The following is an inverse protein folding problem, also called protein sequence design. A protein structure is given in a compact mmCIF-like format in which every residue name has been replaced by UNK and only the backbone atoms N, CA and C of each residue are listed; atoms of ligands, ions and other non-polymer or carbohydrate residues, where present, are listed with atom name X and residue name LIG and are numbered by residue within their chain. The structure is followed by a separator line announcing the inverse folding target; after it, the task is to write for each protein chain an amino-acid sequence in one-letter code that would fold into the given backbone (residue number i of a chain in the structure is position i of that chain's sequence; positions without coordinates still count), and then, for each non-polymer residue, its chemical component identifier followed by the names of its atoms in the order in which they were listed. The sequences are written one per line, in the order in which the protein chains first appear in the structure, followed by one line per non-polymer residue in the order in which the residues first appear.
data_IF_583165886443
#
_entry.id   IF_583165886443
#
_cell.length_a   1.000
_cell.length_b   1.000
_cell.length_c   1.000
_cell.angle_alpha   90.00
_cell.angle_beta   90.00
_cell.angle_gamma   90.00
#
_symmetry.space_group_name_H-M   'P 1'
#
loop_
_entity.id
_entity.type
_entity.pdbx_description
1 polymer ?
#
# COMPACT_ATOMS: atom_id res chain seq x y z
N UNK A 1 29.17 -15.59 -1.63
CA UNK A 1 28.85 -15.31 0.04
C UNK A 1 29.59 -16.52 0.97
N UNK A 2 30.16 -16.05 1.82
CA UNK A 2 30.41 -17.17 2.65
C UNK A 2 29.46 -17.47 3.51
N UNK A 3 29.51 -18.95 4.12
CA UNK A 3 28.54 -19.74 4.70
C UNK A 3 28.42 -18.89 6.39
N UNK A 4 28.85 -18.14 6.75
CA UNK A 4 28.82 -16.87 7.71
C UNK A 4 27.66 -16.23 7.26
N UNK A 5 27.90 -15.46 6.44
CA UNK A 5 27.02 -14.25 5.59
C UNK A 5 25.90 -15.09 5.39
N UNK A 6 26.49 -15.85 4.88
CA UNK A 6 24.87 -17.01 4.30
C UNK A 6 23.99 -17.23 5.55
N UNK A 7 24.51 -17.26 6.46
CA UNK A 7 23.73 -17.77 7.55
C UNK A 7 22.90 -16.37 8.10
N UNK A 8 23.70 -15.15 8.50
CA UNK A 8 23.53 -14.05 8.79
C UNK A 8 21.96 -13.55 7.81
N UNK A 9 22.03 -14.03 6.74
CA UNK A 9 20.64 -13.61 5.85
C UNK A 9 19.99 -14.35 6.01
N UNK A 10 20.30 -15.50 6.60
CA UNK A 10 18.93 -16.26 6.02
C UNK A 10 17.66 -15.70 7.59
N UNK A 11 18.84 -15.87 8.37
CA UNK A 11 18.05 -14.67 9.67
C UNK A 11 17.04 -13.45 9.53
N UNK A 12 17.79 -12.31 8.78
CA UNK A 12 17.50 -11.39 8.31
C UNK A 12 16.43 -11.87 7.32
N UNK A 13 16.19 -12.91 6.06
CA UNK A 13 14.88 -12.74 5.23
C UNK A 13 14.09 -13.56 6.23
N UNK A 14 14.51 -14.16 7.30
CA UNK A 14 12.94 -14.51 8.06
C UNK A 14 12.16 -13.62 8.70
N UNK A 15 13.13 -12.73 9.71
CA UNK A 15 12.78 -11.15 9.69
C UNK A 15 11.88 -10.61 9.21
N UNK A 16 12.03 -10.60 7.42
CA UNK A 16 11.35 -9.93 6.76
C UNK A 16 10.38 -10.87 6.05
N UNK A 17 10.41 -12.34 6.43
CA UNK A 17 9.12 -12.77 6.17
C UNK A 17 8.05 -12.47 7.45
N UNK A 18 8.95 -12.76 8.49
CA UNK A 18 7.30 -11.98 9.68
C UNK A 18 6.93 -10.85 9.85
N UNK A 19 7.44 -9.86 9.28
CA UNK A 19 7.87 -8.72 8.76
C UNK A 19 6.07 -8.06 7.67
N UNK A 20 6.34 -9.05 6.71
CA UNK A 20 5.41 -9.27 5.73
C UNK A 20 4.01 -9.79 6.16
N UNK A 21 4.25 -10.42 6.94
CA UNK A 21 2.58 -10.93 7.67
C UNK A 21 1.98 -9.79 8.26
N UNK A 22 2.66 -9.35 8.61
CA UNK A 22 2.09 -8.21 9.33
C UNK A 22 1.47 -6.82 8.64
N UNK A 23 2.33 -6.64 7.73
CA UNK A 23 1.75 -6.44 6.67
C UNK A 23 0.51 -6.52 5.80
N UNK A 24 0.55 -7.93 5.34
CA UNK A 24 -0.59 -8.50 4.68
C UNK A 24 -1.83 -8.59 5.78
N UNK A 25 -1.77 -8.65 6.93
CA UNK A 25 -2.45 -7.95 7.72
C UNK A 25 -2.98 -6.74 8.05
N UNK A 26 -2.32 -5.72 7.66
CA UNK A 26 -2.94 -4.59 7.95
C UNK A 26 -3.34 -3.95 6.26
N UNK A 27 -2.79 -4.44 5.38
CA UNK A 27 -3.57 -4.56 4.20
C UNK A 27 -5.07 -5.09 3.72
N UNK A 28 -5.16 -5.99 4.30
CA UNK A 28 -6.79 -6.65 4.73
C UNK A 28 -7.13 -5.80 5.39
N UNK A 29 -7.01 -4.68 6.06
CA UNK A 29 -7.78 -4.16 7.00
C UNK A 29 -7.98 -2.61 6.07
N UNK A 30 -7.32 -2.56 5.41
CA UNK A 30 -6.77 -1.25 4.51
C UNK A 30 -8.43 -1.94 3.37
N UNK A 31 -7.89 -2.84 2.79
CA UNK A 31 -8.60 -3.14 2.30
C UNK A 31 -10.60 -3.31 2.20
N UNK A 32 -10.26 -3.60 3.60
CA UNK A 32 -11.95 -3.79 3.82
C UNK A 32 -12.32 -2.42 4.23
N UNK A 33 -11.47 -1.19 4.74
CA UNK A 33 -11.99 0.21 4.50
C UNK A 33 -12.35 1.10 3.19
N UNK A 34 -11.41 0.34 1.99
CA UNK A 34 -11.86 0.31 1.11
C UNK A 34 -12.93 -0.09 0.37
N UNK A 35 -13.29 -1.20 0.54
CA UNK A 35 -14.59 -1.65 0.23
C UNK A 35 -15.91 -0.70 0.71
N UNK A 36 -15.92 -0.19 1.99
CA UNK A 36 -16.64 0.46 2.69
C UNK A 36 -16.68 2.13 1.42
N UNK A 37 -15.57 2.23 1.67
CA UNK A 37 -15.50 3.37 1.06
C UNK A 37 -16.35 3.09 -0.65
N UNK A 38 -16.01 2.21 -1.47
CA UNK A 38 -16.48 1.86 -2.91
C UNK A 38 -18.56 1.69 -3.06
N UNK A 39 -18.67 1.40 -1.56
CA UNK A 39 -19.95 1.34 -1.24
C UNK A 39 -20.66 2.66 -1.01
N UNK A 40 -20.08 3.38 -0.46
CA UNK A 40 -20.48 5.02 -0.42
C UNK A 40 -20.27 5.52 -1.95
N UNK A 41 -19.51 5.33 -3.22
CA UNK A 41 -19.36 6.00 -4.49
C UNK A 41 -20.83 5.48 -5.31
N UNK A 42 -21.46 6.50 -6.13
CA UNK A 42 -22.61 6.24 -6.89
C UNK A 42 -22.54 5.97 -8.28
N UNK A 43 -21.25 7.02 -8.57
CA UNK A 43 -20.79 6.66 -10.27
C UNK A 43 -19.27 6.15 -10.31
N UNK A 44 -18.79 5.52 -11.45
CA UNK A 44 -18.08 5.28 -11.70
C UNK A 44 -17.20 6.41 -11.54
N UNK A 45 -17.34 7.14 -11.69
CA UNK A 45 -15.98 7.92 -12.26
C UNK A 45 -15.79 8.90 -10.64
N UNK A 46 -16.10 8.50 -9.85
CA UNK A 46 -16.05 8.61 -8.34
C UNK A 46 -14.61 8.03 -7.72
N UNK A 47 -14.42 6.45 -8.35
CA UNK A 47 -13.48 5.99 -8.54
C UNK A 47 -12.45 6.19 -8.18
N UNK A 48 -11.66 7.13 -8.88
CA UNK A 48 -10.35 7.99 -9.55
C UNK A 48 -10.57 9.43 -8.97
N UNK A 49 -10.56 9.77 -7.86
CA UNK A 49 -10.01 11.17 -6.95
C UNK A 49 -8.60 11.61 -6.84
N UNK A 50 -8.35 12.60 -7.84
CA UNK A 50 -7.40 13.21 -8.27
C UNK A 50 -6.82 13.90 -7.36
N UNK A 51 -7.69 14.24 -6.72
CA UNK A 51 -7.16 15.28 -5.78
C UNK A 51 -6.83 14.77 -3.94
N UNK A 52 -7.48 13.53 -4.00
CA UNK A 52 -7.08 12.58 -2.94
C UNK A 52 -5.81 12.29 -2.90
N UNK A 53 -6.03 11.45 -4.27
CA UNK A 53 -4.23 10.97 -4.67
C UNK A 53 -2.92 11.69 -4.71
N UNK A 54 -3.28 12.94 -4.93
CA UNK A 54 -2.01 13.97 -4.40
C UNK A 54 -2.05 14.31 -2.89
N UNK A 55 -2.98 14.32 -2.24
CA UNK A 55 -2.72 14.25 -0.85
C UNK A 55 -2.18 12.93 0.01
N UNK A 56 -2.82 12.05 -0.12
CA UNK A 56 -1.88 11.26 0.22
C UNK A 56 -0.12 10.66 -0.11
N UNK A 57 0.04 11.07 -1.63
CA UNK A 57 1.29 10.89 -1.93
C UNK A 57 1.97 12.07 -1.18
N UNK A 58 1.63 13.49 -1.30
CA UNK A 58 2.23 14.21 -0.41
C UNK A 58 2.31 13.88 1.08
N UNK A 59 1.71 13.58 1.57
CA UNK A 59 1.29 13.07 3.00
C UNK A 59 2.14 11.67 3.31
N UNK A 60 2.36 11.16 2.52
CA UNK A 60 3.26 10.11 2.62
C UNK A 60 4.82 10.39 2.53
N UNK A 61 5.03 10.95 1.20
CA UNK A 61 6.33 12.14 1.51
C UNK A 61 6.70 12.48 2.80
N UNK A 62 6.27 13.11 3.17
CA UNK A 62 6.34 13.73 4.86
C UNK A 62 6.72 13.08 5.55
N UNK A 63 5.96 12.01 6.09
CA UNK A 63 5.87 10.89 6.90
C UNK A 63 6.94 10.57 6.64
N UNK A 64 7.61 9.76 5.53
CA UNK A 64 8.66 8.87 4.84
C UNK A 64 10.02 10.19 5.41
N UNK A 65 10.05 11.10 5.25
CA UNK A 65 11.12 12.47 5.62
C UNK A 65 11.15 11.67 6.94
N UNK A 66 9.72 12.42 7.57
CA UNK A 66 10.14 12.32 9.56
C UNK A 66 10.75 11.00 9.80
N UNK A 67 10.42 9.69 9.61
CA UNK A 67 10.67 8.55 9.90
C UNK A 67 12.13 8.33 9.34
N UNK A 68 13.02 9.07 8.47
CA UNK A 68 14.13 8.86 8.04
C UNK A 68 14.11 7.44 6.81
N UNK A 69 12.64 7.10 5.68
CA UNK A 69 12.92 6.52 5.17
C UNK A 69 12.94 7.08 3.47
N UNK A 70 13.64 6.50 3.05
CA UNK A 70 14.20 6.99 1.08
C UNK A 70 12.68 7.03 0.61
N UNK A 71 12.18 8.20 0.53
CA UNK A 71 10.68 8.74 -0.23
C UNK A 71 10.53 8.25 -1.76
N UNK A 72 11.72 7.48 -2.30
CA UNK A 72 11.53 6.84 -3.34
C UNK A 72 10.88 5.71 -3.21
N UNK A 73 11.29 4.91 -2.07
CA UNK A 73 10.63 3.69 -2.10
C UNK A 73 9.35 3.88 -2.00
N UNK A 74 8.70 4.35 -0.25
CA UNK A 74 7.50 4.92 -0.09
C UNK A 74 6.05 5.64 -1.54
N UNK A 75 7.16 6.27 -1.75
CA UNK A 75 6.65 6.85 -3.32
C UNK A 75 5.97 5.86 -4.49
N UNK A 76 7.20 4.40 -4.60
CA UNK A 76 6.90 3.42 -5.82
C UNK A 76 5.74 2.61 -4.81
N UNK A 77 5.74 2.39 -3.51
CA UNK A 77 5.01 1.59 -3.19
C UNK A 77 3.46 1.95 -2.67
N UNK A 78 3.06 3.69 -2.75
CA UNK A 78 2.04 3.94 -2.48
C UNK A 78 0.90 4.34 -3.82
N UNK A 79 1.91 4.38 -4.66
CA UNK A 79 1.64 4.56 -6.06
C UNK A 79 1.18 3.17 -6.61
N UNK A 80 1.67 2.43 -6.33
CA UNK A 80 1.59 0.86 -6.74
C UNK A 80 0.20 0.54 -6.12
N UNK A 81 -0.14 0.52 -4.87
CA UNK A 81 -1.10 0.71 -3.75
C UNK A 81 -2.30 0.73 -4.36
N UNK A 82 -2.52 2.45 -4.35
CA UNK A 82 -3.35 3.43 -5.28
C UNK A 82 -4.11 3.01 -6.69
N UNK A 83 -3.00 2.73 -7.10
CA UNK A 83 -3.53 1.77 -8.87
C UNK A 83 -4.02 0.68 -8.64
N UNK A 84 -3.59 0.02 -7.90
CA UNK A 84 -4.03 -1.63 -7.35
C UNK A 84 -5.65 -1.60 -7.10
N UNK A 85 -5.73 -0.54 -5.76
CA UNK A 85 -6.96 -0.41 -5.47
C UNK A 85 -8.13 0.22 -6.30
N UNK A 86 -7.60 1.17 -7.07
CA UNK A 86 -8.28 1.87 -8.14
C UNK A 86 -9.28 0.98 -9.61
N UNK A 87 -8.08 -0.41 -9.79
CA UNK A 87 -8.21 -1.50 -10.28
C UNK A 87 -9.25 -2.28 -9.25
N UNK A 88 -8.95 -2.58 -8.08
CA UNK A 88 -9.94 -3.27 -7.49
C UNK A 88 -11.01 -2.75 -7.75
N UNK A 89 -11.38 -1.35 -7.14
CA UNK A 89 -12.97 -0.63 -7.53
C UNK A 89 -13.19 -0.81 -8.44
N UNK A 90 -12.68 -0.82 -9.41
CA UNK A 90 -13.48 -0.38 -11.41
C UNK A 90 -14.03 -2.05 -11.04
N UNK A 91 -13.33 -3.32 -10.65
CA UNK A 91 -14.12 -4.81 -11.30
C UNK A 91 -15.44 -4.96 -9.84
N UNK A 92 -15.15 -4.42 -8.89
CA UNK A 92 -15.91 -4.60 -8.49
C UNK A 92 -17.06 -3.55 -7.69
N UNK A 93 -17.17 -2.21 -8.92
CA UNK A 93 -18.47 -1.50 -8.57
C UNK A 93 -19.67 -1.99 -9.23
N UNK A 94 -20.64 -2.10 -8.47
CA UNK A 94 -21.88 -2.08 -9.16
C UNK A 94 -22.48 -0.93 -9.18
N UNK A 95 -22.96 -0.85 -9.94
CA UNK A 95 -24.51 0.36 -10.53
C UNK A 95 -25.88 0.04 -9.46
N UNK A 96 -25.73 0.97 -8.64
CA UNK A 96 -26.74 0.88 -8.30
C UNK A 96 -28.35 1.40 -8.86
#
# INVERSE_FOLDING_TARGET
MSPDKRKKLNILRKKLDLLDNKLIKLIKIRTNIVKEVLNLKTYRHEIVDKKRISLILKNIKKKSIKNKIDPKITNRIWKNMIMSYIDFERRNFRKK
#
